data_IF_052747590197
#
_entry.id   IF_052747590197
#
_cell.length_a   1.000
_cell.length_b   1.000
_cell.length_c   1.000
_cell.angle_alpha   90.00
_cell.angle_beta   90.00
_cell.angle_gamma   90.00
#
_symmetry.space_group_name_H-M   'P 1'
#
loop_
_entity.id
_entity.type
_entity.pdbx_description
1 polymer ?
#
# COMPACT_ATOMS: atom_id res chain seq x y z
N UNK A 1 17.73 -0.13 12.51
CA UNK A 1 18.62 1.47 12.41
C UNK A 1 20.00 1.05 12.32
N UNK A 2 21.10 1.86 11.74
CA UNK A 2 22.34 1.61 11.76
C UNK A 2 22.82 1.89 12.64
N UNK A 3 24.54 1.88 13.05
CA UNK A 3 24.80 2.95 13.79
C UNK A 3 25.30 4.11 13.36
N UNK A 4 25.35 5.52 14.27
CA UNK A 4 25.34 6.81 13.67
C UNK A 4 26.53 6.97 13.47
N UNK A 5 27.79 5.71 13.38
CA UNK A 5 29.42 5.72 13.12
C UNK A 5 28.90 5.36 11.72
N UNK A 6 28.54 5.07 11.21
CA UNK A 6 28.29 4.78 9.43
C UNK A 6 27.81 5.93 9.15
N UNK A 7 26.60 6.69 9.84
CA UNK A 7 26.50 8.48 9.21
C UNK A 7 27.71 8.97 8.93
N UNK A 8 28.28 9.29 10.19
CA UNK A 8 29.50 9.96 10.03
C UNK A 8 30.81 9.41 9.14
N UNK A 9 30.98 8.05 9.03
CA UNK A 9 32.01 7.51 8.13
C UNK A 9 31.57 8.34 6.42
N UNK A 10 30.39 8.06 6.23
CA UNK A 10 29.93 8.73 5.11
C UNK A 10 30.07 10.36 4.78
N UNK A 11 29.30 11.10 5.74
CA UNK A 11 29.87 12.19 6.00
C UNK A 11 31.04 12.74 6.11
N UNK A 12 32.16 11.92 6.15
CA UNK A 12 33.70 11.73 6.39
C UNK A 12 34.34 11.65 4.69
N UNK A 13 33.69 11.07 4.18
CA UNK A 13 34.16 10.58 3.00
C UNK A 13 33.43 11.49 2.03
N UNK A 14 32.28 12.65 1.86
CA UNK A 14 31.80 13.73 1.47
C UNK A 14 32.88 14.79 1.05
N UNK A 15 33.44 14.90 2.67
CA UNK A 15 33.98 15.74 3.05
C UNK A 15 35.50 15.46 2.58
N UNK A 16 35.66 14.22 2.32
CA UNK A 16 37.20 14.24 2.07
C UNK A 16 37.72 13.78 0.47
N UNK A 17 36.54 12.91 -0.05
CA UNK A 17 36.04 12.57 -1.14
C UNK A 17 35.35 13.47 -2.21
N UNK A 18 34.77 14.87 -2.35
CA UNK A 18 33.43 15.26 -3.12
C UNK A 18 33.65 15.02 -4.06
N UNK A 19 34.44 14.59 -5.04
CA UNK A 19 34.37 14.09 -6.47
C UNK A 19 33.72 12.75 -6.86
N UNK A 20 33.79 11.88 -5.49
CA UNK A 20 32.95 10.52 -5.71
C UNK A 20 31.47 10.52 -4.65
N UNK A 21 31.29 11.75 -3.60
CA UNK A 21 30.20 11.60 -2.79
C UNK A 21 29.97 12.99 -2.22
N UNK A 22 28.97 13.84 -2.74
CA UNK A 22 28.60 15.45 -2.57
C UNK A 22 28.37 15.56 -1.47
N UNK A 23 27.29 14.53 -0.62
CA UNK A 23 27.29 14.58 0.54
C UNK A 23 26.39 13.23 1.12
N UNK A 24 26.07 13.33 2.10
CA UNK A 24 25.81 12.25 3.39
C UNK A 24 24.80 12.82 4.06
N UNK A 25 23.35 12.57 3.97
CA UNK A 25 22.55 12.89 4.78
C UNK A 25 21.50 12.03 6.03
N UNK A 26 21.82 11.87 7.38
CA UNK A 26 21.26 11.10 7.85
C UNK A 26 20.03 11.16 8.43
N UNK A 27 19.09 10.15 8.56
CA UNK A 27 17.81 10.23 9.03
C UNK A 27 17.61 9.42 9.96
N UNK A 28 16.72 9.48 11.02
CA UNK A 28 16.70 8.85 12.25
C UNK A 28 15.35 9.21 12.73
N UNK A 29 14.35 8.20 12.85
CA UNK A 29 12.87 8.01 12.96
C UNK A 29 12.13 7.14 14.50
N UNK A 30 12.08 8.11 14.95
CA UNK A 30 10.83 7.61 16.51
C UNK A 30 9.29 7.44 15.86
N UNK A 31 9.16 6.21 16.27
CA UNK A 31 7.73 5.77 16.50
C UNK A 31 6.89 6.13 17.49
N UNK A 32 5.82 6.65 17.79
CA UNK A 32 5.26 7.43 18.40
C UNK A 32 6.11 7.87 19.98
N UNK A 33 7.13 8.02 19.87
CA UNK A 33 7.86 8.31 21.10
C UNK A 33 8.18 9.91 21.60
N UNK A 34 7.70 10.78 20.88
CA UNK A 34 7.10 11.86 21.42
C UNK A 34 5.80 12.43 21.30
N UNK A 35 5.08 13.39 22.37
CA UNK A 35 4.17 14.24 22.75
C UNK A 35 4.19 15.62 21.44
N UNK A 36 3.19 15.50 20.88
CA UNK A 36 2.17 16.87 20.13
C UNK A 36 1.29 17.32 20.52
N UNK A 37 0.63 18.25 20.57
CA UNK A 37 -0.77 18.90 20.61
C UNK A 37 -1.41 17.70 22.04
N UNK A 38 -0.80 17.05 22.33
CA UNK A 38 -0.94 15.92 23.78
C UNK A 38 -1.38 14.37 22.67
N UNK A 39 -1.18 14.27 21.83
CA UNK A 39 -0.80 12.52 20.87
C UNK A 39 0.51 12.23 20.85
N UNK A 40 0.69 10.93 21.25
CA UNK A 40 2.14 10.79 20.23
C UNK A 40 1.88 10.29 19.10
N UNK A 41 3.11 10.89 18.28
CA UNK A 41 3.49 11.71 17.18
C UNK A 41 4.65 10.91 16.66
N UNK A 42 4.77 10.73 15.53
CA UNK A 42 6.37 10.28 15.24
C UNK A 42 7.28 11.74 14.80
N UNK A 43 8.41 11.24 14.95
CA UNK A 43 9.44 12.48 14.74
C UNK A 43 10.38 12.11 13.73
N UNK A 44 10.56 12.57 12.60
CA UNK A 44 12.11 12.21 12.01
C UNK A 44 13.38 13.42 12.24
N UNK A 45 14.41 13.37 12.35
CA UNK A 45 15.40 13.95 12.38
C UNK A 45 16.25 13.60 10.92
N UNK A 46 16.75 14.80 10.48
CA UNK A 46 17.60 14.83 8.92
C UNK A 46 18.29 16.12 9.38
N UNK A 47 19.36 16.30 8.42
CA UNK A 47 20.31 17.53 8.16
C UNK A 47 19.39 18.63 7.44
N UNK A 48 18.92 19.33 8.20
CA UNK A 48 17.74 20.38 7.29
C UNK A 48 18.19 21.29 6.32
N UNK A 49 19.82 21.82 6.63
CA UNK A 49 20.68 22.27 5.59
C UNK A 49 20.82 21.80 4.29
N UNK A 50 21.09 20.50 4.49
CA UNK A 50 21.23 19.54 3.25
C UNK A 50 19.53 18.88 2.31
N UNK A 51 19.17 18.99 3.44
CA UNK A 51 17.29 18.37 3.19
C UNK A 51 17.11 18.81 1.57
N UNK A 52 16.58 19.71 0.82
CA UNK A 52 16.02 19.70 -0.18
C UNK A 52 17.29 19.69 -1.31
N UNK A 53 18.25 19.61 -1.71
CA UNK A 53 19.60 18.46 -2.44
C UNK A 53 19.10 17.20 -2.14
N UNK A 54 18.55 16.33 -1.29
CA UNK A 54 18.29 14.73 -1.04
C UNK A 54 17.05 14.47 -1.17
N UNK A 55 16.27 15.21 -1.23
CA UNK A 55 14.67 15.19 -1.03
C UNK A 55 13.97 16.29 -2.02
N UNK A 56 13.10 15.95 -2.61
CA UNK A 56 12.27 17.19 -3.18
C UNK A 56 11.42 17.48 -2.27
N UNK A 57 11.53 18.37 -1.57
CA UNK A 57 10.34 18.71 -0.33
C UNK A 57 9.40 19.69 -0.99
N UNK A 58 8.50 19.84 -1.25
CA UNK A 58 7.65 20.89 -1.06
C UNK A 58 7.41 21.79 -0.38
N UNK A 59 8.12 22.83 -0.25
CA UNK A 59 7.77 24.24 1.24
C UNK A 59 6.46 25.19 0.64
N UNK A 60 5.46 24.94 1.05
CA UNK A 60 3.94 25.92 1.53
C UNK A 60 5.07 27.15 1.75
N UNK A 61 5.11 27.48 3.04
CA UNK A 61 5.10 28.36 3.91
C UNK A 61 6.55 28.18 4.37
N UNK A 62 6.99 29.16 4.56
CA UNK A 62 8.44 29.41 5.75
C UNK A 62 9.50 28.83 4.61
N UNK A 63 10.69 28.14 5.44
CA UNK A 63 11.94 27.83 4.98
C UNK A 63 12.16 26.81 5.40
N UNK A 64 12.87 25.82 5.38
CA UNK A 64 13.73 24.86 5.84
C UNK A 64 15.25 25.37 6.23
N UNK A 65 15.79 26.36 5.81
CA UNK A 65 17.01 26.86 6.29
C UNK A 65 16.89 27.85 7.46
N UNK A 66 15.64 27.99 7.88
CA UNK A 66 15.23 29.21 8.59
C UNK A 66 15.21 28.44 9.89
N UNK A 67 15.40 26.66 10.11
CA UNK A 67 14.31 26.04 11.56
C UNK A 67 15.70 26.21 12.34
N UNK A 68 16.93 26.38 12.05
CA UNK A 68 18.10 25.93 13.22
C UNK A 68 17.77 24.67 14.37
N UNK A 69 19.11 24.82 14.90
CA UNK A 69 18.50 23.83 16.13
C UNK A 69 17.26 23.92 16.81
N UNK A 70 16.20 24.38 16.49
CA UNK A 70 14.85 24.94 17.57
C UNK A 70 13.87 25.13 16.47
N UNK A 71 14.03 24.68 14.97
CA UNK A 71 12.95 24.49 14.45
C UNK A 71 12.29 23.34 14.01
N UNK A 72 10.64 23.28 13.77
CA UNK A 72 10.45 22.38 13.26
C UNK A 72 9.27 22.10 11.56
N UNK A 73 9.73 21.17 11.08
CA UNK A 73 9.02 21.53 9.63
C UNK A 73 8.25 20.69 10.15
N UNK A 74 6.85 21.28 9.47
CA UNK A 74 5.57 20.61 9.82
C UNK A 74 4.58 20.53 8.69
N UNK A 75 3.78 18.91 8.50
CA UNK A 75 3.03 18.60 7.15
C UNK A 75 1.74 19.47 7.23
N UNK A 76 1.28 20.08 6.43
CA UNK A 76 0.43 20.66 5.83
C UNK A 76 -1.02 20.09 6.70
N UNK A 77 -1.59 18.77 6.99
CA UNK A 77 -1.87 18.00 7.39
C UNK A 77 -2.33 18.56 8.99
N UNK A 78 -1.13 18.05 9.67
CA UNK A 78 -1.25 18.35 11.14
C UNK A 78 -1.34 19.42 11.15
N UNK A 79 -0.60 20.66 10.56
CA UNK A 79 -0.33 22.06 10.35
C UNK A 79 -2.06 22.54 10.45
N UNK A 80 -2.80 22.07 9.72
CA UNK A 80 -4.29 22.68 9.24
C UNK A 80 -5.10 22.57 10.95
N UNK A 81 -4.60 21.14 11.43
CA UNK A 81 -5.69 20.09 12.25
C UNK A 81 -5.58 21.05 13.77
N UNK A 82 -4.15 21.39 13.91
CA UNK A 82 -3.58 22.09 15.53
C UNK A 82 -3.42 23.98 14.78
N UNK A 83 -3.97 24.23 14.03
CA UNK A 83 -4.42 25.27 13.63
C UNK A 83 -2.71 26.10 13.73
N UNK A 84 -1.86 25.84 13.29
CA UNK A 84 -0.14 26.20 13.15
C UNK A 84 0.30 27.05 11.96
N UNK A 85 0.84 28.00 12.33
CA UNK A 85 1.38 28.91 11.25
C UNK A 85 3.40 28.98 11.71
N UNK A 86 3.83 29.42 10.54
CA UNK A 86 5.18 29.50 10.62
C UNK A 86 5.17 30.82 11.19
N UNK A 87 6.47 30.25 12.37
CA UNK A 87 6.60 31.26 13.74
C UNK A 87 6.24 30.41 14.86
N UNK A 88 4.92 29.89 14.81
CA UNK A 88 3.96 29.93 16.27
C UNK A 88 4.96 28.42 17.08
N UNK A 89 4.95 28.75 18.41
CA UNK A 89 5.48 27.62 19.19
C UNK A 89 5.09 26.34 19.07
N UNK A 90 5.66 25.11 18.98
CA UNK A 90 5.27 23.80 19.04
C UNK A 90 5.68 23.17 20.50
N UNK A 91 4.97 22.85 21.45
CA UNK A 91 5.43 22.36 22.58
C UNK A 91 5.35 20.60 21.81
N UNK A 92 6.60 20.20 22.33
CA UNK A 92 7.08 18.80 22.34
C UNK A 92 7.69 17.94 23.64
N UNK A 93 7.11 17.06 24.62
CA UNK A 93 7.34 16.38 25.38
C UNK A 93 8.00 15.05 24.85
N UNK A 94 9.08 14.87 25.34
CA UNK A 94 10.11 13.31 25.26
C UNK A 94 10.17 12.94 25.76
N UNK A 95 10.71 11.70 25.59
CA UNK A 95 11.13 10.54 26.64
C UNK A 95 11.80 10.72 27.63
N UNK A 96 11.62 10.32 28.76
CA UNK A 96 12.12 11.05 30.08
C UNK A 96 11.49 12.45 30.76
N UNK A 97 10.35 12.65 30.17
CA UNK A 97 9.82 13.70 31.23
C UNK A 97 10.56 15.47 30.66
N UNK A 98 11.38 15.14 29.65
CA UNK A 98 11.78 16.09 29.28
C UNK A 98 10.89 17.11 27.77
N UNK A 99 10.66 18.37 28.19
CA UNK A 99 10.03 19.26 27.12
C UNK A 99 10.99 19.94 26.73
N UNK A 100 10.71 20.83 25.57
CA UNK A 100 11.10 21.60 24.39
C UNK A 100 9.82 22.65 23.39
N UNK A 101 10.14 23.54 23.58
CA UNK A 101 9.18 24.12 22.60
C UNK A 101 10.44 24.39 21.20
N UNK A 102 9.76 24.01 20.51
CA UNK A 102 10.25 24.03 19.06
C UNK A 102 9.58 25.14 18.04
N UNK A 103 10.10 25.77 17.02
CA UNK A 103 9.20 26.92 16.10
C UNK A 103 8.54 26.59 14.78
N UNK A 104 7.69 26.69 14.53
CA UNK A 104 7.38 26.10 12.98
C UNK A 104 8.08 26.60 12.17
N UNK A 105 9.21 26.40 11.57
CA UNK A 105 9.90 27.24 10.52
C UNK A 105 9.29 26.66 8.66
N UNK A 106 9.08 26.10 8.68
CA UNK A 106 8.33 25.65 7.30
C UNK A 106 6.96 24.61 7.54
N UNK A 107 5.93 24.77 6.73
CA UNK A 107 4.83 24.02 6.20
C UNK A 107 5.35 23.29 5.20
N UNK A 108 5.09 21.84 5.42
CA UNK A 108 5.26 21.29 3.55
C UNK A 108 4.34 20.51 3.44
N UNK A 109 4.33 20.18 1.89
CA UNK A 109 3.48 18.81 1.40
C UNK A 109 4.32 18.01 1.03
N UNK A 110 3.58 16.44 0.79
CA UNK A 110 4.51 15.77 0.24
C UNK A 110 5.34 14.63 1.13
N UNK A 111 4.83 14.08 2.38
CA UNK A 111 5.63 13.99 3.20
C UNK A 111 5.96 12.06 3.30
N UNK A 112 5.96 11.73 1.88
CA UNK A 112 5.74 9.84 2.12
C UNK A 112 7.13 9.39 2.95
N UNK A 113 7.88 9.75 2.49
CA UNK A 113 9.55 9.28 3.39
C UNK A 113 10.05 10.33 4.72
N UNK A 114 9.35 11.55 4.89
CA UNK A 114 9.60 12.77 5.68
C UNK A 114 9.09 12.31 7.31
N UNK A 115 7.44 11.53 7.01
CA UNK A 115 6.26 11.59 8.08
C UNK A 115 5.83 13.08 7.71
N UNK A 116 5.38 13.36 9.35
CA UNK A 116 4.68 15.03 9.12
C UNK A 116 5.38 15.70 9.96
N UNK A 117 6.20 15.46 11.36
CA UNK A 117 7.63 16.39 11.66
C UNK A 117 8.78 15.99 11.89
N UNK A 118 9.32 17.05 11.23
CA UNK A 118 10.57 17.08 10.67
C UNK A 118 11.51 18.04 12.09
N UNK A 119 12.62 17.37 12.32
CA UNK A 119 13.68 18.68 13.32
C UNK A 119 15.14 18.07 12.60
N UNK A 120 15.83 19.12 13.07
CA UNK A 120 17.42 18.98 13.05
C UNK A 120 17.67 18.14 13.48
N UNK A 121 18.75 17.10 13.26
CA UNK A 121 19.28 16.00 13.81
C UNK A 121 19.77 16.40 15.42
N UNK A 122 20.10 17.47 15.30
CA UNK A 122 20.68 18.14 16.81
C UNK A 122 20.08 18.26 17.90
N UNK A 123 18.41 18.02 17.28
CA UNK A 123 17.25 17.61 18.61
C UNK A 123 17.14 16.63 19.32
N UNK A 124 17.61 15.39 18.00
CA UNK A 124 17.61 14.14 18.63
C UNK A 124 19.04 13.91 19.43
N UNK A 125 20.09 14.28 18.68
CA UNK A 125 21.18 14.11 19.63
C UNK A 125 20.88 15.00 21.23
N UNK A 126 20.44 16.14 21.48
CA UNK A 126 19.75 16.39 22.72
C UNK A 126 18.58 15.38 23.63
N UNK A 127 17.63 15.15 22.72
CA UNK A 127 16.75 14.87 23.30
C UNK A 127 16.52 12.87 23.16
N UNK A 128 17.01 12.74 22.15
CA UNK A 128 16.85 11.21 21.64
C UNK A 128 18.01 10.89 21.29
N UNK A 129 19.54 10.93 22.25
CA UNK A 129 21.15 10.19 21.41
C UNK A 129 21.03 8.53 21.16
N UNK A 130 19.99 7.89 21.99
CA UNK A 130 20.09 6.90 21.42
C UNK A 130 18.77 6.19 20.11
N UNK A 131 18.48 7.13 19.65
CA UNK A 131 17.63 6.46 18.72
C UNK A 131 18.59 6.49 17.23
N UNK A 132 18.53 5.58 16.79
CA UNK A 132 18.97 5.07 15.89
C UNK A 132 19.09 5.45 14.23
N UNK A 133 20.25 5.38 13.63
CA UNK A 133 20.17 6.46 12.08
C UNK A 133 19.00 5.05 11.22
N UNK A 134 18.12 5.77 11.06
CA UNK A 134 16.98 4.41 9.97
C UNK A 134 17.27 4.79 8.44
N UNK A 135 17.86 5.36 7.59
CA UNK A 135 18.11 6.07 6.82
C UNK A 135 19.16 6.91 6.64
N UNK A 136 20.09 6.53 5.12
CA UNK A 136 21.13 7.52 4.88
C UNK A 136 20.71 7.49 3.21
N UNK A 137 21.00 8.97 3.10
CA UNK A 137 20.77 9.38 1.83
C UNK A 137 22.75 9.64 1.21
N UNK A 138 22.43 9.48 0.08
CA UNK A 138 23.48 10.05 -0.59
C UNK A 138 24.25 10.39 -1.57
N UNK A 139 24.12 11.36 -1.93
CA UNK A 139 24.34 12.36 -3.23
C UNK A 139 25.59 12.28 -3.77
N UNK A 140 25.64 11.87 -5.43
CA UNK A 140 26.82 11.86 -5.91
C UNK A 140 26.96 12.81 -6.78
N UNK A 141 27.80 13.84 -6.75
CA UNK A 141 27.85 14.90 -8.11
C UNK A 141 27.71 14.28 -9.29
N UNK A 142 27.32 14.99 -10.27
CA UNK A 142 26.72 15.46 -11.46
C UNK A 142 27.59 14.53 -12.12
N UNK A 143 28.59 14.94 -12.23
CA UNK A 143 30.14 14.25 -13.27
C UNK A 143 30.84 13.20 -13.10
N UNK A 144 30.19 12.35 -11.24
CA UNK A 144 30.69 11.16 -10.91
C UNK A 144 30.76 10.07 -12.13
N UNK A 145 31.79 9.18 -12.07
CA UNK A 145 31.60 7.94 -12.44
C UNK A 145 30.68 7.19 -10.74
N UNK A 146 29.12 6.68 -11.36
CA UNK A 146 28.41 6.03 -10.35
C UNK A 146 28.66 4.75 -10.24
N UNK A 147 29.53 4.50 -10.67
CA UNK A 147 30.22 2.92 -10.54
C UNK A 147 31.58 3.03 -9.45
N UNK A 148 32.03 3.83 -9.83
CA UNK A 148 33.16 4.07 -8.62
C UNK A 148 32.51 4.94 -7.20
N UNK A 149 31.94 5.80 -7.38
CA UNK A 149 31.12 6.36 -6.61
C UNK A 149 30.27 5.47 -5.35
N UNK A 150 29.51 4.64 -6.04
CA UNK A 150 28.89 3.37 -5.36
C UNK A 150 29.96 2.90 -4.90
N UNK A 151 30.78 2.13 -5.34
CA UNK A 151 31.93 0.98 -4.35
C UNK A 151 32.37 1.86 -3.75
N UNK A 152 32.22 2.66 -3.89
CA UNK A 152 32.86 3.62 -2.09
C UNK A 152 32.23 4.27 -1.31
N UNK A 153 30.94 3.99 -1.61
CA UNK A 153 29.88 3.97 -0.04
C UNK A 153 29.66 2.37 0.16
N UNK A 154 29.74 1.24 -1.05
CA UNK A 154 30.05 0.01 -0.47
C UNK A 154 31.36 -0.45 0.41
N UNK A 155 32.35 0.03 -0.09
CA UNK A 155 33.51 -0.60 0.96
C UNK A 155 33.26 -0.13 2.23
N UNK A 156 32.18 1.39 2.77
CA UNK A 156 32.37 1.19 4.33
C UNK A 156 30.55 0.74 4.48
N UNK A 157 29.89 0.11 3.63
CA UNK A 157 29.21 -0.87 4.38
C UNK A 157 29.22 -2.30 4.48
N UNK A 158 30.35 -2.24 3.62
CA UNK A 158 31.08 -3.89 3.87
C UNK A 158 30.46 -4.80 5.35
N UNK A 159 31.18 -3.76 6.30
CA UNK A 159 31.71 -4.05 7.51
C UNK A 159 29.87 -4.36 8.35
N UNK A 160 28.54 -4.04 7.79
CA UNK A 160 27.54 -3.64 8.57
C UNK A 160 26.51 -4.69 7.36
N UNK A 161 26.21 -5.90 7.78
CA UNK A 161 25.32 -6.93 6.88
C UNK A 161 24.18 -6.30 6.81
N UNK A 162 23.87 -5.50 7.81
CA UNK A 162 21.95 -5.24 7.46
C UNK A 162 21.67 -4.21 7.35
N UNK A 163 22.87 -3.87 6.15
CA UNK A 163 22.89 -2.40 5.01
C UNK A 163 22.76 -2.46 3.83
N UNK A 164 21.62 -2.69 3.14
CA UNK A 164 21.71 -2.03 1.85
C UNK A 164 21.89 -1.02 1.24
N UNK A 165 23.12 -0.70 0.17
CA UNK A 165 22.65 0.18 -0.52
C UNK A 165 22.09 -0.37 -2.06
N UNK A 166 20.81 0.62 -2.04
CA UNK A 166 19.81 0.56 -2.85
C UNK A 166 20.74 2.18 -3.76
N UNK A 167 20.10 1.99 -5.20
CA UNK A 167 19.77 3.42 -5.78
C UNK A 167 18.45 3.94 -5.90
N UNK A 168 17.79 4.69 -6.41
CA UNK A 168 16.68 4.86 -6.49
C UNK A 168 15.41 4.14 -7.20
N UNK A 169 16.11 3.60 -7.97
CA UNK A 169 15.36 2.46 -9.17
C UNK A 169 15.33 0.91 -8.18
N UNK A 170 15.99 0.82 -7.72
CA UNK A 170 16.48 -0.47 -6.95
C UNK A 170 15.49 -0.73 -5.85
N UNK A 171 15.17 0.88 -4.68
CA UNK A 171 14.88 1.26 -3.71
C UNK A 171 13.21 0.62 -4.33
N UNK A 172 12.82 1.72 -5.14
CA UNK A 172 11.75 1.55 -5.88
C UNK A 172 11.02 -0.09 -6.44
N UNK A 173 11.71 -0.51 -6.74
CA UNK A 173 11.74 -2.03 -7.00
C UNK A 173 11.37 -2.95 -5.60
N UNK A 174 12.46 -2.44 -4.90
CA UNK A 174 12.27 -3.84 -3.66
C UNK A 174 10.96 -2.94 -2.97
N UNK A 175 10.42 -1.95 -3.19
CA UNK A 175 8.98 -1.62 -2.61
C UNK A 175 7.93 -2.58 -2.80
N UNK A 176 8.14 -1.91 -4.56
CA UNK A 176 7.14 -2.96 -5.69
C UNK A 176 7.11 -4.35 -5.22
N UNK A 177 8.35 -5.20 -4.89
CA UNK A 177 8.50 -6.91 -4.98
C UNK A 177 7.91 -7.24 -3.57
N UNK A 178 7.39 -6.19 -2.53
CA UNK A 178 6.99 -6.87 -0.95
C UNK A 178 5.82 -6.73 -1.34
N UNK A 179 5.10 -5.61 -1.89
CA UNK A 179 4.03 -5.44 -2.67
C UNK A 179 3.69 -6.34 -3.04
N UNK A 180 4.10 -6.88 -4.00
CA UNK A 180 3.98 -8.30 -5.07
C UNK A 180 3.86 -9.44 -4.53
N UNK A 181 4.48 -9.57 -3.68
CA UNK A 181 4.64 -10.79 -2.27
C UNK A 181 3.41 -10.83 -1.56
N UNK A 182 2.88 -9.67 -1.02
CA UNK A 182 1.61 -9.57 -0.09
C UNK A 182 0.56 -10.16 -1.11
N UNK A 183 0.22 -9.25 -2.38
CA UNK A 183 -0.57 -9.46 -3.28
C UNK A 183 -0.98 -10.66 -4.07
N UNK A 184 0.21 -11.70 -4.05
CA UNK A 184 0.38 -13.21 -4.32
C UNK A 184 -0.24 -13.56 -3.44
N UNK A 185 0.25 -13.70 -1.92
CA UNK A 185 -1.09 -14.27 -1.18
C UNK A 185 -2.39 -14.08 -1.08
N UNK A 186 -2.45 -13.00 -1.23
CA UNK A 186 -4.06 -12.66 -1.38
C UNK A 186 -4.61 -13.00 -2.82
N UNK A 187 -4.03 -12.98 -3.52
CA UNK A 187 -4.31 -13.73 -5.20
C UNK A 187 -4.49 -15.33 -4.75
N UNK A 188 -3.85 -15.98 -4.08
CA UNK A 188 -4.03 -17.11 -3.93
C UNK A 188 -4.91 -17.36 -2.81
N UNK A 189 -5.50 -16.98 -2.21
CA UNK A 189 -6.99 -17.10 -1.48
C UNK A 189 -8.14 -16.94 -2.11
N UNK A 190 -8.00 -15.47 -3.11
CA UNK A 190 -8.78 -15.32 -4.04
C UNK A 190 -8.90 -16.32 -4.84
N UNK A 191 -8.04 -16.90 -5.56
CA UNK A 191 -8.32 -17.97 -6.52
C UNK A 191 -8.59 -19.53 -5.52
N UNK A 192 -8.92 -20.23 -4.34
CA UNK A 192 -9.47 -20.60 -3.54
C UNK A 192 -10.58 -20.25 -3.48
N UNK A 193 -10.77 -18.95 -2.97
CA UNK A 193 -12.49 -18.91 -2.85
C UNK A 193 -13.22 -18.68 -4.08
N UNK A 194 -12.90 -18.37 -5.55
CA UNK A 194 -13.21 -18.44 -6.83
C UNK A 194 -13.90 -20.23 -6.78
N UNK A 195 -12.91 -20.62 -6.75
CA UNK A 195 -12.91 -22.68 -6.68
C UNK A 195 -14.04 -22.62 -5.43
N UNK A 196 -14.43 -22.60 -4.71
CA UNK A 196 -14.83 -22.85 -3.74
C UNK A 196 -16.39 -21.80 -4.57
N UNK A 197 -16.50 -21.04 -5.02
CA UNK A 197 -17.91 -20.53 -5.56
C UNK A 197 -18.36 -21.02 -6.68
N UNK A 198 -17.29 -21.50 -7.40
CA UNK A 198 -17.45 -22.38 -8.77
C UNK A 198 -18.39 -24.14 -8.27
N UNK A 199 -17.87 -24.42 -7.34
CA UNK A 199 -18.27 -25.53 -7.05
C UNK A 199 -19.85 -25.17 -6.31
N UNK A 200 -19.61 -24.53 -5.48
CA UNK A 200 -21.22 -23.96 -5.03
C UNK A 200 -22.15 -23.70 -5.89
N UNK A 201 -21.88 -22.92 -6.88
CA UNK A 201 -22.67 -22.70 -8.21
C UNK A 201 -23.19 -23.72 -9.00
N UNK A 202 -21.92 -24.74 -9.25
CA UNK A 202 -22.43 -26.08 -9.61
C UNK A 202 -23.16 -26.71 -8.74
N UNK A 203 -23.44 -27.20 -7.91
CA UNK A 203 -23.90 -28.05 -6.73
C UNK A 203 -25.34 -27.57 -6.82
N UNK A 204 -24.98 -26.20 -6.94
CA UNK A 204 -27.12 -25.88 -6.65
C UNK A 204 -27.77 -25.70 -8.22
N UNK A 205 -26.57 -25.93 -9.24
CA UNK A 205 -27.46 -26.09 -10.46
C UNK A 205 -27.70 -27.82 -10.64
N UNK A 206 -26.95 -28.14 -10.09
CA UNK A 206 -26.71 -29.85 -10.72
C UNK A 206 -28.45 -30.00 -9.46
N UNK A 207 -28.26 -29.52 -8.33
CA UNK A 207 -29.52 -30.02 -7.38
C UNK A 207 -30.70 -29.09 -7.97
N UNK A 208 -30.79 -28.06 -8.83
CA UNK A 208 -31.99 -27.48 -9.21
C UNK A 208 -32.35 -27.72 -11.03
N UNK A 209 -31.59 -28.33 -11.55
CA UNK A 209 -32.05 -29.30 -12.19
C UNK A 209 -32.20 -30.55 -12.19
N UNK A 210 -32.23 -31.71 -10.70
CA UNK A 210 -32.41 -32.19 -10.37
C UNK A 210 -34.37 -32.22 -10.59
N UNK A 211 -34.23 -31.57 -8.74
CA UNK A 211 -35.54 -30.73 -8.92
C UNK A 211 -36.89 -30.79 -9.82
N UNK A 212 -36.45 -29.93 -10.71
CA UNK A 212 -36.67 -29.32 -12.19
C UNK A 212 -36.77 -30.75 -13.60
N UNK A 213 -36.25 -31.95 -13.12
CA UNK A 213 -36.19 -32.79 -14.23
C UNK A 213 -37.69 -33.20 -14.77
N UNK A 214 -38.79 -33.00 -14.05
CA UNK A 214 -40.06 -33.07 -15.17
C UNK A 214 -40.48 -31.70 -15.70
N UNK A 215 -40.22 -30.76 -15.08
CA UNK A 215 -41.00 -29.45 -16.01
C UNK A 215 -39.41 -29.40 -17.14
N UNK A 216 -38.55 -29.51 -17.04
CA UNK A 216 -37.41 -29.81 -18.08
C UNK A 216 -37.47 -31.21 -19.11
N UNK A 217 -38.21 -32.42 -18.58
CA UNK A 217 -38.51 -33.33 -19.58
C UNK A 217 -39.76 -32.79 -20.69
N UNK A 218 -41.10 -32.37 -19.97
CA UNK A 218 -41.83 -31.80 -20.54
C UNK A 218 -41.43 -31.15 -21.42
N UNK A 219 -40.95 -29.52 -21.13
CA UNK A 219 -40.32 -28.75 -22.32
C UNK A 219 -39.40 -29.35 -23.49
N UNK A 220 -38.84 -30.40 -23.29
CA UNK A 220 -38.17 -31.29 -24.14
C UNK A 220 -39.58 -32.34 -24.91
N UNK A 221 -40.41 -32.89 -24.24
CA UNK A 221 -41.39 -33.53 -24.39
C UNK A 221 -42.40 -32.44 -26.22
N UNK A 222 -42.70 -31.13 -26.09
CA UNK A 222 -42.88 -30.16 -26.20
C UNK A 222 -42.18 -29.71 -27.38
N UNK A 223 -40.83 -30.17 -27.65
CA UNK A 223 -39.72 -29.61 -28.80
C UNK A 223 -38.62 -28.90 -28.62
N UNK A 224 -38.54 -28.23 -26.74
CA UNK A 224 -37.42 -28.17 -26.86
C UNK A 224 -36.07 -28.46 -27.06
N UNK A 225 -34.82 -28.26 -28.01
CA UNK A 225 -33.45 -29.32 -28.27
C UNK A 225 -32.69 -28.99 -26.94
N UNK A 226 -31.75 -30.03 -27.12
CA UNK A 226 -30.89 -29.75 -26.23
C UNK A 226 -29.62 -28.75 -26.32
N UNK A 227 -29.38 -27.99 -27.25
CA UNK A 227 -28.77 -26.88 -27.53
C UNK A 227 -29.73 -25.69 -26.75
N UNK A 228 -30.89 -25.51 -26.51
CA UNK A 228 -31.91 -24.12 -26.00
C UNK A 228 -31.94 -24.59 -24.14
N UNK A 229 -31.86 -25.99 -24.33
CA UNK A 229 -31.75 -26.33 -22.15
C UNK A 229 -30.18 -25.94 -21.85
N UNK A 230 -29.78 -26.42 -22.71
CA UNK A 230 -28.02 -26.09 -21.97
C UNK A 230 -27.74 -24.91 -22.05
N UNK A 231 -28.05 -23.74 -23.28
CA UNK A 231 -27.97 -22.31 -23.24
C UNK A 231 -29.13 -21.73 -21.76
N UNK A 232 -30.45 -22.13 -21.69
CA UNK A 232 -31.59 -22.20 -20.33
C UNK A 232 -30.79 -21.88 -19.19
N UNK A 233 -30.02 -22.69 -18.92
CA UNK A 233 -29.19 -23.46 -17.61
C UNK A 233 -27.92 -22.82 -17.80
N UNK A 234 -26.84 -22.61 -18.86
CA UNK A 234 -25.53 -21.55 -18.57
C UNK A 234 -26.44 -19.91 -17.69
N UNK A 235 -27.45 -19.55 -18.93
CA UNK A 235 -27.90 -18.17 -18.88
C UNK A 235 -28.58 -18.03 -17.39
N UNK A 236 -29.23 -19.11 -16.49
CA UNK A 236 -29.49 -19.07 -15.29
C UNK A 236 -27.97 -18.54 -14.53
N UNK A 237 -26.85 -19.53 -14.44
CA UNK A 237 -25.90 -19.85 -13.73
C UNK A 237 -25.04 -18.31 -14.05
N UNK A 238 -25.15 -17.43 -15.05
CA UNK A 238 -24.59 -16.11 -15.60
C UNK A 238 -25.61 -15.08 -14.64
N UNK A 239 -26.92 -15.35 -14.87
CA UNK A 239 -27.65 -14.54 -13.70
C UNK A 239 -27.03 -14.51 -12.36
N UNK A 240 -27.00 -15.83 -11.65
CA UNK A 240 -26.97 -15.80 -10.08
C UNK A 240 -25.46 -15.83 -10.38
N UNK A 241 -24.58 -15.92 -10.68
CA UNK A 241 -23.38 -15.35 -11.05
C UNK A 241 -23.07 -13.55 -10.63
N UNK A 242 -23.54 -13.04 -11.94
CA UNK A 242 -23.57 -11.58 -11.69
C UNK A 242 -24.20 -11.25 -10.50
N UNK A 243 -25.16 -11.39 -10.01
CA UNK A 243 -26.10 -11.08 -8.54
C UNK A 243 -25.27 -10.84 -7.59
N UNK A 244 -24.12 -13.14 -7.24
CA UNK A 244 -23.13 -12.51 -6.33
C UNK A 244 -22.20 -11.89 -6.59
N UNK A 245 -21.55 -11.63 -7.80
CA UNK A 245 -20.55 -10.55 -8.19
C UNK A 245 -20.96 -8.98 -7.85
N UNK A 246 -22.36 -8.60 -8.38
CA UNK A 246 -22.89 -7.34 -7.61
C UNK A 246 -22.85 -6.89 -6.05
N UNK A 247 -23.38 -8.23 -5.88
CA UNK A 247 -23.23 -7.70 -4.18
C UNK A 247 -22.13 -7.76 -3.92
N UNK A 248 -21.11 -8.54 -4.15
CA UNK A 248 -19.57 -9.05 -3.52
C UNK A 248 -19.00 -7.52 -3.86
N UNK A 249 -19.14 -6.85 -4.78
CA UNK A 249 -18.45 -5.13 -5.45
C UNK A 249 -18.99 -4.52 -4.36
N UNK A 250 -20.39 -4.48 -4.19
CA UNK A 250 -21.17 -3.43 -3.23
C UNK A 250 -20.70 -3.91 -1.58
N UNK A 251 -20.68 -4.62 -1.21
CA UNK A 251 -20.13 -5.11 0.08
C UNK A 251 -17.86 -4.59 0.24
N UNK A 252 -17.63 -5.31 -1.09
CA UNK A 252 -16.14 -4.68 -1.21
C UNK A 252 -15.90 -3.26 -1.41
N UNK A 253 -16.35 -2.39 -1.82
CA UNK A 253 -16.56 -1.42 -1.59
C UNK A 253 -16.82 -0.65 -0.52
N UNK A 254 -17.75 -1.13 -0.03
CA UNK A 254 -18.45 -1.08 1.66
C UNK A 254 -16.92 -1.03 2.52
N UNK A 255 -16.70 -2.09 2.55
CA UNK A 255 -15.86 -2.55 3.48
C UNK A 255 -14.16 -1.83 3.07
N UNK A 256 -14.29 -1.54 1.65
CA UNK A 256 -12.96 -1.08 1.18
C UNK A 256 -12.68 1.12 1.91
N UNK A 257 -13.46 1.04 1.87
CA UNK A 257 -14.04 2.75 2.13
C UNK A 257 -13.89 2.76 3.79
N UNK A 258 -14.42 1.39 4.85
CA UNK A 258 -14.76 1.62 6.17
C UNK A 258 -13.08 0.82 6.79
N UNK A 259 -12.08 0.30 5.58
CA UNK A 259 -11.12 0.47 6.10
C UNK A 259 -10.45 1.51 5.85
N UNK A 260 -10.57 2.16 5.27
CA UNK A 260 -9.59 3.54 4.75
C UNK A 260 -9.92 4.71 5.89
N UNK A 261 -11.26 4.60 6.48
CA UNK A 261 -11.91 5.48 7.27
C UNK A 261 -11.24 5.30 8.62
N UNK A 262 -11.04 3.87 9.08
CA UNK A 262 -10.16 3.76 10.45
C UNK A 262 -8.61 4.01 9.98
N UNK A 263 -7.99 3.71 8.99
CA UNK A 263 -6.53 4.52 8.59
C UNK A 263 -6.72 5.70 8.93
N UNK A 264 -5.51 5.96 9.97
CA UNK A 264 -5.59 7.37 10.38
C UNK A 264 -5.04 8.33 8.90
N UNK A 265 -5.48 9.73 8.65
CA UNK A 265 -5.39 10.39 7.57
C UNK A 265 -4.12 10.67 6.85
N UNK A 266 -3.08 10.37 8.11
CA UNK A 266 -1.54 10.94 7.69
C UNK A 266 -0.97 9.30 6.43
N UNK A 267 -1.65 8.54 6.53
CA UNK A 267 -1.39 7.50 5.19
C UNK A 267 -2.38 7.48 4.44
N UNK A 268 -3.43 8.20 4.34
CA UNK A 268 -3.88 8.16 3.19
C UNK A 268 -4.77 9.72 2.67
N UNK A 269 -3.84 9.93 1.25
CA UNK A 269 -4.27 11.31 1.10
C UNK A 269 -4.96 11.07 -0.39
N UNK A 270 -4.78 10.06 -0.79
CA UNK A 270 -6.20 10.00 -2.41
C UNK A 270 -6.88 8.82 -2.17
N UNK A 271 -8.19 8.80 -2.05
CA UNK A 271 -8.88 8.04 -2.44
C UNK A 271 -9.63 7.69 -3.68
N UNK A 272 -8.96 6.63 -4.56
CA UNK A 272 -9.40 6.58 -5.53
C UNK A 272 -10.15 5.12 -5.80
N UNK A 273 -11.37 5.40 -6.37
CA UNK A 273 -12.04 3.62 -6.66
C UNK A 273 -11.98 3.56 -8.16
N UNK A 274 -11.69 2.61 -8.14
CA UNK A 274 -10.97 1.77 -9.87
C UNK A 274 -12.27 1.43 -10.23
N UNK A 275 -12.90 1.85 -10.73
CA UNK A 275 -14.20 1.50 -11.71
C UNK A 275 -14.22 0.06 -12.99
N UNK A 276 -13.15 0.50 -13.40
CA UNK A 276 -12.45 -0.04 -14.69
C UNK A 276 -12.31 -1.44 -14.17
N UNK A 277 -11.24 -1.84 -13.05
CA UNK A 277 -11.22 -3.07 -12.22
C UNK A 277 -12.86 -3.71 -11.58
N UNK A 278 -13.12 -2.95 -10.95
CA UNK A 278 -14.93 -3.81 -10.72
C UNK A 278 -15.28 -3.89 -11.96
N UNK A 279 -15.54 -3.60 -13.13
CA UNK A 279 -16.32 -3.73 -14.09
C UNK A 279 -15.38 -5.38 -14.73
N UNK A 280 -14.31 -5.34 -14.69
CA UNK A 280 -13.69 -6.63 -14.77
C UNK A 280 -13.98 -7.79 -13.95
N UNK A 281 -13.90 -7.32 -12.34
CA UNK A 281 -14.44 -8.39 -11.22
C UNK A 281 -16.09 -8.99 -12.11
N UNK A 282 -16.66 -7.83 -12.23
CA UNK A 282 -18.72 -8.36 -12.77
C UNK A 282 -17.86 -9.63 -14.35
N UNK A 283 -17.54 -9.24 -15.08
CA UNK A 283 -16.97 -9.75 -16.31
C UNK A 283 -16.63 -11.51 -16.15
N UNK A 284 -15.15 -11.63 -15.30
CA UNK A 284 -15.05 -12.76 -15.26
C UNK A 284 -15.85 -13.33 -13.83
N UNK A 285 -16.82 -12.80 -13.40
CA UNK A 285 -17.95 -13.76 -12.15
C UNK A 285 -18.45 -14.29 -13.25
N UNK A 286 -19.11 -13.52 -14.50
CA UNK A 286 -20.04 -14.10 -15.28
C UNK A 286 -19.17 -15.31 -16.06
N UNK A 287 -18.23 -14.82 -16.19
CA UNK A 287 -17.43 -16.10 -17.22
C UNK A 287 -17.14 -17.38 -15.61
N UNK A 288 -17.02 -16.96 -15.22
CA UNK A 288 -16.75 -18.36 -14.11
C UNK A 288 -18.02 -19.41 -13.55
N UNK A 289 -19.20 -18.04 -13.63
CA UNK A 289 -20.90 -18.48 -13.50
C UNK A 289 -21.07 -19.76 -14.92
N UNK A 290 -20.54 -19.29 -15.89
CA UNK A 290 -20.33 -19.84 -17.42
C UNK A 290 -19.12 -21.51 -17.63
N UNK A 291 -18.82 -21.33 -16.73
CA UNK A 291 -18.08 -22.44 -16.82
C UNK A 291 -18.30 -23.24 -15.67
N UNK A 292 -18.93 -22.57 -14.62
CA UNK A 292 -19.58 -23.45 -13.25
C UNK A 292 -20.83 -24.52 -13.96
N UNK A 293 -21.58 -23.70 -14.82
CA UNK A 293 -22.81 -24.31 -15.75
C UNK A 293 -22.27 -25.51 -16.38
N UNK A 294 -20.92 -25.79 -16.94
CA UNK A 294 -20.98 -26.50 -17.92
C UNK A 294 -21.27 -27.72 -17.39
N UNK A 295 -20.87 -28.51 -16.14
CA UNK A 295 -21.08 -30.19 -15.88
C UNK A 295 -22.79 -29.95 -15.78
N UNK A 296 -23.90 -29.40 -15.08
CA UNK A 296 -24.96 -29.23 -14.87
C UNK A 296 -25.87 -29.38 -16.01
N UNK A 297 -25.55 -28.37 -17.01
CA UNK A 297 -26.12 -27.75 -18.32
C UNK A 297 -25.69 -28.97 -19.25
N UNK A 298 -24.88 -30.18 -19.32
CA UNK A 298 -24.73 -31.44 -19.78
C UNK A 298 -25.48 -32.33 -19.60
N UNK A 299 -25.27 -32.20 -17.81
CA UNK A 299 -26.33 -33.68 -17.42
C UNK A 299 -27.73 -33.25 -18.04
N UNK A 300 -28.06 -32.13 -17.50
CA UNK A 300 -29.67 -31.49 -18.27
C UNK A 300 -30.35 -31.71 -19.58
N UNK A 301 -29.32 -31.75 -20.09
CA UNK A 301 -29.08 -32.07 -21.76
C UNK A 301 -29.22 -33.22 -22.00
N UNK A 302 -29.02 -34.52 -21.04
CA UNK A 302 -28.72 -35.81 -21.41
C UNK A 302 -29.98 -36.78 -20.63
N UNK A 303 -30.89 -35.77 -20.42
CA UNK A 303 -32.17 -36.86 -19.48
C UNK A 303 -32.95 -37.22 -20.65
N UNK A 304 -33.71 -38.35 -19.94
CA UNK A 304 -34.23 -38.84 -20.54
C UNK A 304 -35.68 -38.69 -20.73
N UNK A 305 -36.59 -38.75 -21.82
CA UNK A 305 -37.64 -37.43 -21.70
C UNK A 305 -38.82 -38.88 -20.82
N UNK A 306 -38.30 -40.27 -21.42
CA UNK A 306 -39.14 -41.06 -21.14
C UNK A 306 -39.59 -40.91 -19.32
N UNK A 307 -37.83 -41.65 -18.86
CA UNK A 307 -37.44 -41.66 -17.69
C UNK A 307 -38.12 -40.36 -17.22
N UNK A 308 -38.16 -39.19 -17.04
CA UNK A 308 -38.72 -37.92 -16.29
C UNK A 308 -39.98 -37.25 -16.55
N UNK A 309 -40.96 -38.69 -17.22
CA UNK A 309 -42.25 -38.36 -16.98
C UNK A 309 -42.87 -39.50 -16.34
N UNK A 310 -41.78 -40.69 -16.34
CA UNK A 310 -42.50 -42.44 -15.76
C UNK A 310 -42.30 -42.22 -14.14
N UNK A 311 -41.38 -41.22 -13.32
CA UNK A 311 -41.45 -40.99 -12.42
C UNK A 311 -42.30 -40.38 -11.55
N UNK A 312 -43.11 -40.65 -10.89
CA UNK A 312 -44.32 -40.44 -10.49
C UNK A 312 -44.58 -41.18 -8.75
#
# INVERSE_FOLDING_TARGET
GFSAELGTDLQSLAAEQPDLVESAMTMRWTMGAVKIGGDFKDLVAAELDILADHMNVQVIEGSEFGAGNNGVLVHVDPAGDLGLAVGDPVPVDFPGGRTSELTVAAIFEDSALLGNWVVDVSVFDVYLPTAPVSWISVLFPDDADNIGSRAAVEAYTDSYPQVAVEDQSEFRKTQEDQLDQLLSIIQVFLGLSLLIAVLGITNTLALSVYERTRELGLLRAVGMTRRQLRRMVRWEAVIIALFGGLLGVAMGVLFGLAAIAAIPQEFVNIVSIPYGSLLNYLVISAIFGMVAAILPARRAARLNVLDAISHA
#
